data_IF_931315624299
#
_entry.id   IF_931315624299
#
_cell.length_a   1.000
_cell.length_b   1.000
_cell.length_c   1.000
_cell.angle_alpha   90.00
_cell.angle_beta   90.00
_cell.angle_gamma   90.00
#
_symmetry.space_group_name_H-M   'P 1'
#
loop_
_entity.id
_entity.type
_entity.pdbx_description
1 polymer ?
#
# COMPACT_ATOMS: atom_id res chain seq x y z
N UNK A 1 -29.19 19.07 -31.31
CA UNK A 1 -28.85 17.57 -30.84
C UNK A 1 -27.95 17.57 -29.53
N UNK A 2 -28.17 17.05 -28.53
CA UNK A 2 -27.47 16.75 -27.15
C UNK A 2 -27.49 15.37 -26.99
N UNK A 3 -25.95 15.40 -27.48
CA UNK A 3 -25.15 13.81 -27.64
C UNK A 3 -25.83 13.37 -25.80
N UNK A 4 -26.34 12.37 -25.81
CA UNK A 4 -26.01 11.45 -24.36
C UNK A 4 -24.81 11.05 -24.42
N UNK A 5 -23.88 11.82 -23.50
CA UNK A 5 -22.83 10.91 -23.18
C UNK A 5 -23.39 10.18 -21.98
N UNK A 6 -23.39 8.50 -22.93
CA UNK A 6 -24.08 7.52 -21.99
C UNK A 6 -22.31 6.88 -20.70
N UNK A 7 -22.87 8.04 -19.98
CA UNK A 7 -21.79 7.53 -18.27
C UNK A 7 -21.85 6.27 -18.16
N UNK A 8 -22.19 5.28 -18.14
CA UNK A 8 -22.65 4.01 -17.78
C UNK A 8 -21.10 2.95 -17.75
N UNK A 9 -19.67 3.77 -18.22
CA UNK A 9 -18.78 2.65 -18.16
C UNK A 9 -17.77 3.21 -16.85
N UNK A 10 -18.06 2.72 -15.57
CA UNK A 10 -16.87 3.49 -14.84
C UNK A 10 -15.61 3.76 -14.77
N UNK A 11 -14.79 4.67 -15.44
CA UNK A 11 -13.40 5.12 -15.64
C UNK A 11 -12.49 4.01 -15.21
N UNK A 12 -12.74 3.50 -13.81
CA UNK A 12 -11.33 2.50 -13.43
C UNK A 12 -11.52 1.35 -14.71
N UNK A 13 -12.83 0.48 -14.28
CA UNK A 13 -12.73 -0.60 -15.09
C UNK A 13 -12.26 -1.02 -16.82
N UNK A 14 -12.27 0.13 -17.23
CA UNK A 14 -11.65 0.12 -18.87
C UNK A 14 -9.90 -0.55 -18.63
N UNK A 15 -9.63 -0.01 -17.29
CA UNK A 15 -7.99 -0.65 -17.66
C UNK A 15 -7.58 -2.18 -17.13
N UNK A 16 -8.81 -2.92 -16.65
CA UNK A 16 -8.99 -4.36 -16.50
C UNK A 16 -8.96 -5.16 -17.60
N UNK A 17 -7.91 -6.54 -17.55
CA UNK A 17 -8.38 -7.28 -18.03
C UNK A 17 -9.75 -8.07 -18.16
N UNK A 18 -9.87 -9.09 -19.28
CA UNK A 18 -11.19 -9.81 -19.40
C UNK A 18 -11.59 -9.98 -18.10
N UNK A 19 -10.58 -10.84 -17.23
CA UNK A 19 -10.89 -12.04 -16.18
C UNK A 19 -10.84 -11.38 -14.69
N UNK A 20 -10.29 -9.99 -14.82
CA UNK A 20 -9.78 -8.94 -13.77
C UNK A 20 -11.21 -8.50 -12.81
N UNK A 21 -10.96 -7.99 -11.65
CA UNK A 21 -11.97 -6.95 -11.11
C UNK A 21 -10.87 -6.02 -10.33
N UNK A 22 -11.22 -5.22 -9.79
CA UNK A 22 -11.25 -4.16 -9.13
C UNK A 22 -11.75 -4.50 -7.91
N UNK A 23 -10.66 -4.04 -6.18
CA UNK A 23 -10.87 -4.32 -5.18
C UNK A 23 -12.30 -2.80 -4.76
N UNK A 24 -13.22 -3.41 -4.95
CA UNK A 24 -13.79 -1.98 -3.94
C UNK A 24 -14.26 -1.74 -2.97
N UNK A 25 -14.51 -2.72 -2.43
CA UNK A 25 -14.53 -2.46 -0.71
C UNK A 25 -14.41 -3.70 -0.27
N UNK A 26 -13.76 -3.57 1.13
CA UNK A 26 -13.92 -4.75 2.21
C UNK A 26 -14.38 -4.47 3.37
N UNK A 27 -15.47 -5.43 3.81
CA UNK A 27 -15.82 -5.03 4.72
C UNK A 27 -16.07 -6.42 5.79
N UNK A 28 -15.50 -5.79 7.44
CA UNK A 28 -15.56 -6.49 8.37
C UNK A 28 -16.81 -6.49 9.04
N UNK A 29 -17.21 -8.11 9.50
CA UNK A 29 -18.54 -8.33 10.43
C UNK A 29 -17.98 -8.73 11.97
N UNK A 30 -18.54 -8.52 12.70
CA UNK A 30 -17.84 -9.27 14.01
C UNK A 30 -18.90 -9.44 14.76
N UNK A 31 -19.19 -10.93 15.61
CA UNK A 31 -20.17 -11.16 17.07
C UNK A 31 -18.67 -10.00 17.66
N UNK A 32 -19.71 -9.81 18.47
CA UNK A 32 -18.93 -9.21 19.68
C UNK A 32 -18.07 -8.50 20.38
N UNK A 33 -17.28 -7.86 21.47
CA UNK A 33 -16.70 -6.35 21.82
C UNK A 33 -15.23 -6.67 20.70
N UNK A 34 -15.19 -7.05 19.52
CA UNK A 34 -13.75 -6.74 19.02
C UNK A 34 -13.71 -5.04 18.42
N UNK A 35 -12.94 -4.49 18.15
CA UNK A 35 -12.48 -3.16 17.38
C UNK A 35 -12.28 -3.73 15.99
N UNK A 36 -13.15 -3.31 15.20
CA UNK A 36 -12.74 -3.34 13.31
C UNK A 36 -11.37 -2.41 13.21
N UNK A 37 -11.22 -1.51 14.03
CA UNK A 37 -10.06 -1.13 13.13
C UNK A 37 -8.85 -1.90 13.71
N UNK A 38 -8.53 -2.54 14.55
CA UNK A 38 -7.19 -3.56 14.89
C UNK A 38 -7.55 -4.54 13.64
N UNK A 39 -8.57 -4.93 13.35
CA UNK A 39 -8.56 -6.13 12.21
C UNK A 39 -8.48 -5.49 11.46
N UNK A 40 -8.63 -4.54 10.58
CA UNK A 40 -8.52 -3.82 9.46
C UNK A 40 -7.06 -3.75 8.89
N UNK A 41 -6.02 -3.64 9.88
CA UNK A 41 -4.83 -3.45 10.00
C UNK A 41 -4.13 -4.99 9.47
N UNK A 42 -5.13 -5.89 9.84
CA UNK A 42 -4.24 -7.05 9.07
C UNK A 42 -4.55 -7.72 8.04
N UNK A 43 -5.51 -6.92 7.15
CA UNK A 43 -5.88 -7.30 5.90
C UNK A 43 -4.57 -7.14 4.74
N UNK A 44 -4.22 -8.04 3.69
CA UNK A 44 -3.34 -8.20 2.76
C UNK A 44 -3.41 -7.20 1.79
N UNK A 45 -4.92 -6.65 1.80
CA UNK A 45 -4.93 -5.62 0.48
C UNK A 45 -5.85 -4.66 0.92
N UNK A 46 -5.78 -3.44 0.45
CA UNK A 46 -6.60 -2.34 0.58
C UNK A 46 -7.15 -1.69 -0.54
N UNK A 47 -8.66 -1.29 -0.65
CA UNK A 47 -9.58 -0.57 -1.93
C UNK A 47 -8.34 0.40 -2.43
N UNK A 48 -8.63 0.69 -3.37
CA UNK A 48 -8.34 2.55 -3.53
C UNK A 48 -9.00 3.49 -2.90
N UNK A 49 -8.10 4.40 -2.59
CA UNK A 49 -8.59 5.69 -1.88
C UNK A 49 -9.96 6.21 -2.56
N UNK A 50 -11.08 7.29 -1.91
CA UNK A 50 -12.28 7.95 -2.47
C UNK A 50 -12.80 8.80 -1.63
N UNK A 51 -12.41 9.63 -2.24
CA UNK A 51 -12.99 11.02 -1.69
C UNK A 51 -14.65 10.74 -1.43
N UNK A 52 -14.85 10.52 0.11
CA UNK A 52 -16.43 10.49 0.25
C UNK A 52 -16.75 9.69 -0.34
N UNK A 53 -16.45 8.27 -0.27
CA UNK A 53 -17.51 7.09 -1.07
C UNK A 53 -17.27 7.14 -2.81
N UNK A 54 -16.96 8.50 -3.42
CA UNK A 54 -16.99 8.04 -4.92
C UNK A 54 -16.91 6.96 -5.49
N UNK A 55 -17.41 7.02 -6.72
CA UNK A 55 -17.15 5.98 -7.40
C UNK A 55 -15.85 5.41 -8.21
N UNK A 56 -15.22 6.76 -8.11
CA UNK A 56 -13.75 6.81 -8.98
C UNK A 56 -12.60 6.71 -8.31
N UNK A 57 -11.47 6.04 -8.17
CA UNK A 57 -10.69 5.94 -7.67
C UNK A 57 -9.43 7.17 -7.90
N UNK A 58 -9.64 8.58 -7.83
CA UNK A 58 -9.48 9.83 -8.00
C UNK A 58 -8.10 9.86 -8.27
N UNK A 59 -7.46 9.21 -7.28
CA UNK A 59 -5.82 8.99 -7.15
C UNK A 59 -5.26 8.21 -7.88
N UNK A 60 -5.51 7.23 -8.73
CA UNK A 60 -5.30 6.12 -9.58
C UNK A 60 -5.69 7.58 -11.19
N UNK A 61 -6.19 8.02 -11.47
CA UNK A 61 -6.68 8.89 -12.51
C UNK A 61 -5.64 9.91 -13.02
N UNK A 62 -5.39 10.30 -11.21
CA UNK A 62 -4.51 11.34 -11.52
C UNK A 62 -2.77 10.81 -11.54
N UNK A 63 -2.62 9.80 -11.36
CA UNK A 63 -1.37 8.59 -11.64
C UNK A 63 -1.38 8.36 -13.39
N UNK A 64 -2.51 8.34 -13.70
CA UNK A 64 -2.86 7.79 -15.38
C UNK A 64 -2.28 9.52 -16.00
N UNK A 65 -3.01 10.55 -15.98
CA UNK A 65 -2.56 11.46 -16.30
C UNK A 65 -0.89 12.30 -16.18
N UNK A 66 -0.66 12.23 -15.05
CA UNK A 66 0.84 12.11 -15.12
C UNK A 66 1.54 10.92 -15.73
N UNK A 67 1.04 9.50 -16.23
CA UNK A 67 1.80 9.04 -17.02
C UNK A 67 1.65 9.46 -18.26
N UNK A 68 0.60 10.00 -18.99
CA UNK A 68 0.17 10.21 -20.25
C UNK A 68 1.08 11.89 -20.38
N UNK A 69 1.54 12.36 -19.78
CA UNK A 69 2.08 13.53 -19.68
C UNK A 69 3.70 13.60 -19.51
N UNK A 70 4.14 12.00 -19.10
CA UNK A 70 5.61 12.01 -18.67
C UNK A 70 6.34 11.75 -19.62
N UNK A 71 6.92 12.09 -20.21
CA UNK A 71 8.30 11.93 -21.46
C UNK A 71 10.04 12.24 -21.11
N UNK A 72 9.94 10.83 -20.67
CA UNK A 72 11.29 10.28 -19.60
C UNK A 72 12.30 10.89 -20.63
N UNK A 73 12.31 10.45 -22.33
CA UNK A 73 13.55 11.01 -22.88
C UNK A 73 13.47 12.36 -22.72
N UNK A 74 12.64 13.04 -22.78
CA UNK A 74 12.83 14.70 -22.87
C UNK A 74 13.20 14.99 -21.06
N UNK A 75 12.92 14.08 -20.30
CA UNK A 75 14.00 14.53 -19.04
C UNK A 75 15.09 14.05 -19.09
N UNK A 76 15.42 13.18 -19.78
CA UNK A 76 16.80 12.54 -19.72
C UNK A 76 17.96 13.62 -20.83
N UNK A 77 17.09 13.77 -21.38
CA UNK A 77 17.77 14.81 -22.82
C UNK A 77 17.88 16.76 -22.08
N UNK A 78 16.83 16.76 -21.10
CA UNK A 78 17.15 18.52 -20.24
C UNK A 78 18.01 17.88 -19.08
N UNK A 79 18.24 16.63 -18.60
CA UNK A 79 19.39 16.48 -17.42
C UNK A 79 20.43 16.42 -18.19
N UNK A 80 21.19 15.48 -19.31
CA UNK A 80 22.56 16.02 -19.92
C UNK A 80 22.71 17.44 -20.41
N UNK A 81 21.44 18.34 -20.92
CA UNK A 81 21.93 19.75 -21.25
C UNK A 81 22.47 20.33 -19.71
N UNK A 82 21.62 20.24 -18.74
CA UNK A 82 21.86 20.91 -17.81
C UNK A 82 23.26 20.51 -16.86
N UNK A 83 23.52 19.17 -17.34
CA UNK A 83 25.08 18.56 -16.86
C UNK A 83 26.03 19.50 -17.82
N UNK A 84 25.87 19.31 -18.89
CA UNK A 84 27.17 19.80 -19.80
C UNK A 84 26.98 21.44 -19.71
N UNK A 85 25.76 22.06 -19.47
CA UNK A 85 26.37 23.34 -19.29
C UNK A 85 26.68 24.28 -17.74
N UNK A 86 26.73 23.02 -16.58
CA UNK A 86 27.39 22.77 -15.65
C UNK A 86 28.96 22.64 -15.31
N UNK A 87 28.96 21.77 -15.97
CA UNK A 87 30.53 21.50 -16.54
C UNK A 87 31.49 22.72 -17.10
N UNK A 88 30.68 23.63 -18.29
CA UNK A 88 31.30 24.75 -18.59
C UNK A 88 31.18 25.26 -18.03
N UNK A 89 30.50 25.55 -17.00
CA UNK A 89 30.50 26.76 -16.06
C UNK A 89 31.53 27.10 -14.86
N UNK A 90 31.80 25.30 -14.86
CA UNK A 90 32.89 25.30 -13.30
C UNK A 90 34.27 25.42 -13.75
N UNK A 91 34.61 24.42 -14.99
CA UNK A 91 35.73 24.55 -16.23
C UNK A 91 36.50 26.23 -16.48
N UNK A 92 35.25 27.50 -16.59
CA UNK A 92 35.43 28.61 -16.83
C UNK A 92 35.57 29.49 -15.82
N UNK A 93 35.35 29.20 -14.17
CA UNK A 93 35.17 29.98 -13.35
C UNK A 93 36.34 29.50 -12.03
N UNK A 94 37.64 30.26 -12.06
CA UNK A 94 39.08 30.77 -11.54
C UNK A 94 39.11 30.69 -10.04
N UNK A 95 38.34 30.96 -9.24
CA UNK A 95 37.89 30.84 -7.59
C UNK A 95 37.53 29.36 -6.83
N UNK A 96 38.08 28.90 -6.73
CA UNK A 96 37.75 27.34 -5.59
C UNK A 96 36.13 27.47 -5.37
N UNK A 97 36.20 28.54 -4.82
CA UNK A 97 34.53 28.70 -4.05
C UNK A 97 33.51 29.05 -5.00
N UNK A 98 33.75 29.66 -6.26
CA UNK A 98 32.64 29.86 -7.12
C UNK A 98 32.83 28.24 -7.67
N UNK A 99 33.57 27.73 -8.27
CA UNK A 99 33.83 26.07 -8.69
C UNK A 99 32.97 25.32 -7.48
N UNK A 100 33.10 25.31 -6.71
CA UNK A 100 31.98 24.52 -4.98
C UNK A 100 30.55 24.83 -5.39
N UNK A 101 30.70 26.11 -5.54
CA UNK A 101 28.97 26.62 -5.75
C UNK A 101 28.03 26.19 -6.52
N UNK A 102 28.81 26.63 -7.72
CA UNK A 102 28.39 25.48 -8.88
C UNK A 102 27.95 23.99 -9.05
N UNK A 103 29.05 23.35 -8.66
CA UNK A 103 28.41 22.42 -8.52
C UNK A 103 27.85 21.65 -7.54
N UNK A 104 27.47 22.01 -6.50
CA UNK A 104 26.27 22.12 -5.40
C UNK A 104 25.41 22.22 -6.15
N UNK A 105 25.17 23.24 -7.13
CA UNK A 105 23.98 23.75 -7.57
C UNK A 105 23.58 22.82 -9.13
N UNK A 106 25.04 21.89 -9.85
CA UNK A 106 24.79 21.31 -10.67
C UNK A 106 24.19 20.07 -9.95
N UNK A 107 24.51 19.88 -8.71
CA UNK A 107 24.12 17.99 -7.99
C UNK A 107 22.81 18.59 -7.87
N UNK A 108 21.83 19.33 -7.07
CA UNK A 108 21.03 19.76 -7.11
C UNK A 108 19.81 19.59 -7.66
N UNK A 109 20.32 20.10 -9.02
CA UNK A 109 19.45 19.92 -10.38
C UNK A 109 19.85 18.89 -10.75
N UNK A 110 20.47 18.05 -11.09
CA UNK A 110 20.59 16.98 -11.66
C UNK A 110 19.72 15.95 -10.85
N UNK A 111 19.70 15.87 -9.27
CA UNK A 111 19.48 15.38 -8.20
C UNK A 111 17.53 15.47 -8.83
N UNK A 112 17.14 16.78 -9.06
CA UNK A 112 15.87 16.83 -9.50
C UNK A 112 15.40 16.02 -10.68
N UNK A 113 16.07 16.03 -11.24
CA UNK A 113 15.99 15.64 -12.79
C UNK A 113 15.92 14.25 -12.51
N UNK A 114 17.06 13.23 -11.23
CA UNK A 114 17.23 12.07 -11.46
C UNK A 114 15.88 11.50 -10.46
N UNK A 115 15.53 12.06 -9.90
CA UNK A 115 14.28 11.74 -8.55
C UNK A 115 12.98 11.83 -9.43
N UNK A 116 12.95 12.77 -10.66
CA UNK A 116 11.70 12.76 -11.99
C UNK A 116 12.22 11.47 -12.79
N UNK A 117 12.79 11.14 -13.44
CA UNK A 117 13.42 10.21 -13.89
C UNK A 117 12.87 8.35 -13.70
N UNK A 118 12.96 8.50 -11.72
CA UNK A 118 12.95 7.13 -10.96
C UNK A 118 11.71 7.03 -10.76
N UNK A 119 11.09 8.64 -10.15
CA UNK A 119 9.83 8.58 -9.50
C UNK A 119 9.12 9.17 -10.39
N UNK A 120 9.08 9.30 -11.76
CA UNK A 120 8.31 10.14 -12.45
C UNK A 120 7.92 11.42 -12.29
N UNK A 121 6.94 12.14 -12.83
CA UNK A 121 6.28 12.98 -12.72
C UNK A 121 5.49 13.71 -11.23
N UNK A 122 4.97 14.74 -10.92
CA UNK A 122 3.98 15.28 -9.29
C UNK A 122 2.86 14.46 -9.22
N UNK A 123 2.82 14.17 -10.15
CA UNK A 123 0.99 13.19 -10.55
C UNK A 123 1.28 12.03 -10.02
N UNK A 124 1.88 11.38 -11.12
CA UNK A 124 2.51 10.14 -10.89
C UNK A 124 3.03 9.73 -9.57
N UNK A 125 3.83 10.83 -8.67
CA UNK A 125 3.83 10.44 -7.37
C UNK A 125 2.85 10.44 -6.59
N UNK A 126 1.86 11.36 -6.78
CA UNK A 126 1.09 11.24 -5.84
C UNK A 126 -0.51 10.62 -6.26
N UNK A 127 -0.44 9.77 -7.14
CA UNK A 127 -1.85 8.79 -7.16
C UNK A 127 -1.54 7.69 -6.99
N UNK A 128 -2.18 6.72 -6.97
CA UNK A 128 -2.32 5.02 -6.65
C UNK A 128 -2.24 3.89 -8.18
N UNK A 129 -1.79 3.35 -7.78
CA UNK A 129 -1.71 1.96 -8.59
C UNK A 129 -3.39 1.47 -8.65
N UNK A 130 -3.91 1.19 -9.57
CA UNK A 130 -5.33 0.10 -9.47
C UNK A 130 -5.24 -0.76 -8.42
N UNK A 131 -6.60 -1.06 -7.67
CA UNK A 131 -6.22 -2.61 -6.71
C UNK A 131 -7.25 -3.56 -7.20
N UNK A 132 -6.33 -4.03 -8.04
CA UNK A 132 -6.69 -5.03 -9.23
C UNK A 132 -7.54 -6.67 -7.35
N UNK A 133 -8.31 -6.96 -7.74
CA UNK A 133 -8.45 -7.81 -6.85
C UNK A 133 -7.55 -9.19 -6.79
N UNK A 134 -6.76 -9.92 -5.80
CA UNK A 134 -6.28 -10.81 -5.90
C UNK A 134 -7.07 -11.79 -4.45
N UNK A 135 -7.35 -12.91 -4.84
CA UNK A 135 -8.29 -14.08 -4.63
C UNK A 135 -6.90 -14.33 -3.16
N UNK A 136 -5.84 -14.41 -3.50
CA UNK A 136 -4.28 -14.64 -2.58
C UNK A 136 -4.25 -14.12 -1.83
N UNK A 137 -4.53 -12.76 -1.54
CA UNK A 137 -4.60 -11.69 -0.66
C UNK A 137 -5.47 -11.87 0.58
N UNK A 138 -6.91 -12.67 0.12
CA UNK A 138 -8.07 -12.64 0.82
C UNK A 138 -7.68 -13.64 1.64
N UNK A 139 -6.94 -14.65 1.02
CA UNK A 139 -6.93 -16.24 1.76
C UNK A 139 -5.21 -15.88 3.13
N UNK A 140 -4.34 -14.87 2.57
CA UNK A 140 -3.31 -14.01 3.36
C UNK A 140 -4.12 -13.21 4.48
N UNK A 141 -5.33 -12.43 4.13
CA UNK A 141 -5.53 -11.53 4.88
C UNK A 141 -6.63 -12.61 6.19
N UNK A 142 -7.10 -13.52 6.16
CA UNK A 142 -7.44 -14.48 6.99
C UNK A 142 -6.74 -15.21 8.03
N UNK A 143 -5.34 -15.36 6.95
CA UNK A 143 -4.28 -16.31 8.12
C UNK A 143 -3.49 -14.92 9.42
N UNK A 144 -3.85 -13.93 8.69
CA UNK A 144 -3.56 -12.44 9.35
C UNK A 144 -4.34 -12.50 10.51
N UNK A 145 -5.57 -12.29 10.36
CA UNK A 145 -6.81 -11.89 11.11
C UNK A 145 -6.16 -13.36 11.97
N UNK A 146 -6.73 -14.77 12.03
CA UNK A 146 -6.65 -15.43 12.87
C UNK A 146 -5.17 -15.13 13.53
N UNK A 147 -4.08 -15.60 13.01
CA UNK A 147 -2.95 -15.07 13.61
C UNK A 147 -3.25 -13.80 15.16
N UNK A 148 -3.91 -12.65 14.59
CA UNK A 148 -3.97 -11.25 15.05
C UNK A 148 -4.78 -11.47 16.36
N UNK A 149 -6.03 -12.57 15.91
CA UNK A 149 -6.84 -13.21 16.91
C UNK A 149 -6.42 -14.53 17.77
N UNK A 150 -5.97 -14.92 18.05
CA UNK A 150 -5.22 -16.12 18.48
C UNK A 150 -4.16 -15.30 19.78
N UNK A 151 -3.48 -14.22 19.24
CA UNK A 151 -2.68 -13.35 19.61
C UNK A 151 -2.64 -12.96 20.94
N UNK A 152 -4.59 -12.40 20.34
CA UNK A 152 -5.39 -11.54 21.75
C UNK A 152 -6.62 -12.88 22.60
N UNK A 153 -5.72 -14.16 22.81
CA UNK A 153 -6.27 -15.21 23.48
C UNK A 153 -7.81 -16.15 22.61
N UNK A 154 -7.96 -15.21 21.32
CA UNK A 154 -9.14 -15.83 20.30
C UNK A 154 -9.05 -16.94 19.73
N UNK A 155 -8.81 -18.21 20.93
CA UNK A 155 -8.46 -19.63 19.94
C UNK A 155 -9.10 -20.35 19.43
N UNK A 156 -10.56 -19.81 19.46
CA UNK A 156 -11.74 -20.96 19.01
C UNK A 156 -11.85 -20.01 17.73
N UNK A 157 -11.41 -18.59 17.72
CA UNK A 157 -12.17 -18.03 16.16
C UNK A 157 -12.58 -18.46 15.04
N UNK A 158 -13.67 -17.75 14.61
CA UNK A 158 -13.86 -18.43 12.90
C UNK A 158 -13.86 -17.35 12.25
N UNK A 159 -13.52 -17.93 10.74
CA UNK A 159 -13.42 -16.45 9.66
C UNK A 159 -14.04 -17.39 8.60
N UNK A 160 -14.87 -16.70 8.18
CA UNK A 160 -16.28 -16.70 6.93
C UNK A 160 -15.54 -15.65 6.03
N UNK A 161 -15.48 -15.68 4.70
CA UNK A 161 -14.97 -15.41 3.26
C UNK A 161 -16.30 -15.00 2.44
N UNK A 162 -16.82 -14.18 2.51
CA UNK A 162 -17.99 -13.99 1.24
C UNK A 162 -17.23 -12.90 0.15
N UNK A 163 -17.12 -13.59 -0.91
CA UNK A 163 -16.47 -12.33 -2.21
C UNK A 163 -17.92 -12.53 -3.12
N UNK A 164 -18.36 -11.73 -3.64
CA UNK A 164 -19.41 -10.91 -4.41
C UNK A 164 -18.64 -9.77 -5.52
N UNK A 165 -18.77 -10.43 -6.94
CA UNK A 165 -18.31 -9.73 -8.10
C UNK A 165 -19.29 -9.22 -8.68
N UNK A 166 -19.39 -7.76 -9.09
CA UNK A 166 -20.41 -7.22 -9.96
C UNK A 166 -19.37 -6.36 -11.04
N UNK A 167 -19.84 -6.17 -12.10
CA UNK A 167 -19.46 -5.22 -13.26
C UNK A 167 -17.89 -4.57 -13.16
N UNK A 168 -17.16 -6.01 -13.04
CA UNK A 168 -15.79 -5.99 -13.11
C UNK A 168 -15.29 -5.24 -11.28
N UNK A 169 -16.23 -5.72 -10.21
CA UNK A 169 -15.87 -4.52 -8.63
C UNK A 169 -15.97 -6.15 -8.22
N UNK A 170 -15.01 -6.28 -7.34
CA UNK A 170 -15.15 -7.14 -6.09
C UNK A 170 -15.50 -6.73 -4.64
N UNK A 171 -15.85 -7.47 -3.94
CA UNK A 171 -16.14 -6.94 -2.78
C UNK A 171 -15.97 -7.88 -1.42
N UNK A 172 -15.14 -7.92 -0.62
CA UNK A 172 -14.77 -9.21 0.11
C UNK A 172 -15.58 -8.82 1.20
N UNK A 173 -16.29 -9.84 2.27
CA UNK A 173 -16.69 -9.92 3.33
C UNK A 173 -16.30 -10.72 4.23
N UNK A 174 -15.53 -10.06 5.16
CA UNK A 174 -15.08 -11.21 6.25
C UNK A 174 -16.22 -11.09 7.27
N UNK A 175 -16.71 -12.32 7.82
CA UNK A 175 -17.29 -12.79 8.93
C UNK A 175 -16.46 -13.21 10.15
N UNK A 176 -15.99 -12.97 11.18
CA UNK A 176 -15.83 -12.68 12.06
C UNK A 176 -16.47 -13.33 13.34
N UNK A 177 -16.25 -15.05 13.96
CA UNK A 177 -17.23 -14.85 15.07
C UNK A 177 -15.55 -15.37 16.01
N UNK A 178 -15.43 -14.03 17.04
CA UNK A 178 -14.47 -14.64 17.77
C UNK A 178 -14.56 -15.59 18.87
N UNK A 179 -15.26 -15.91 19.21
CA UNK A 179 -15.85 -16.34 20.87
C UNK A 179 -15.51 -15.98 21.79
N UNK A 180 -15.23 -16.71 22.86
CA UNK A 180 -14.37 -15.96 23.99
C UNK A 180 -13.27 -15.75 23.94
N UNK A 181 -12.78 -15.13 24.80
CA UNK A 181 -11.40 -14.94 24.38
C UNK A 181 -10.79 -16.13 25.79
N UNK A 182 -9.89 -16.71 26.03
CA UNK A 182 -9.11 -17.42 26.78
C UNK A 182 -7.83 -16.53 27.75
N UNK A 183 -7.59 -16.66 29.12
CA UNK A 183 -6.68 -16.03 29.86
C UNK A 183 -6.06 -17.12 30.32
N UNK A 184 -4.58 -16.65 30.95
CA UNK A 184 -3.59 -17.95 31.40
C UNK A 184 -4.21 -18.03 32.74
N UNK A 185 -4.89 -19.17 33.50
CA UNK A 185 -5.21 -19.72 34.11
C UNK A 185 -4.16 -19.67 35.45
N UNK A 186 -3.33 -21.03 35.14
CA UNK A 186 -2.06 -21.26 35.72
C UNK A 186 -0.73 -21.89 34.65
N UNK A 187 -0.04 -21.83 35.42
CA UNK A 187 0.93 -22.17 34.28
C UNK A 187 2.15 -23.17 35.60
N UNK A 188 2.14 -24.60 35.10
CA UNK A 188 2.72 -25.53 35.56
C UNK A 188 4.29 -26.08 34.84
N UNK A 189 5.27 -25.79 35.85
CA UNK A 189 6.65 -25.99 35.54
C UNK A 189 6.48 -27.88 35.59
N UNK A 190 7.38 -28.18 34.55
CA UNK A 190 7.78 -29.47 34.40
C UNK A 190 9.43 -29.51 34.03
N UNK A 191 10.48 -29.61 35.26
CA UNK A 191 11.33 -29.39 35.27
C UNK A 191 12.13 -30.72 35.85
N UNK A 192 12.70 -31.50 34.88
CA UNK A 192 13.32 -33.01 34.84
C UNK A 192 14.41 -32.70 36.01
N UNK A 193 15.71 -31.52 36.30
CA UNK A 193 16.84 -31.61 36.26
C UNK A 193 16.41 -30.69 38.08
N UNK A 194 16.38 -31.41 39.08
CA UNK A 194 15.72 -30.76 40.19
C UNK A 194 17.21 -29.36 40.33
N UNK A 195 18.10 -29.49 39.93
CA UNK A 195 19.54 -28.28 40.26
C UNK A 195 18.58 -27.04 38.73
N UNK A 196 18.40 -27.34 37.93
CA UNK A 196 17.47 -26.41 37.32
C UNK A 196 16.19 -26.00 37.82
N UNK A 197 15.58 -26.82 37.82
CA UNK A 197 14.40 -26.21 38.73
C UNK A 197 14.69 -25.50 40.02
N UNK A 198 15.04 -26.27 40.93
CA UNK A 198 15.60 -24.92 42.16
C UNK A 198 16.18 -23.62 41.18
N UNK A 199 17.01 -23.35 40.37
CA UNK A 199 17.65 -22.46 40.15
C UNK A 199 16.13 -21.63 39.39
N UNK A 200 15.46 -21.97 38.33
CA UNK A 200 14.50 -21.32 38.06
C UNK A 200 13.31 -20.96 38.77
N UNK A 201 13.02 -21.52 39.93
CA UNK A 201 12.30 -21.52 41.09
C UNK A 201 12.58 -20.15 41.61
N UNK A 202 13.92 -20.42 42.21
CA UNK A 202 14.54 -18.62 42.92
C UNK A 202 14.34 -17.17 41.84
N UNK A 203 13.96 -17.62 40.34
CA UNK A 203 13.92 -16.39 39.88
C UNK A 203 13.33 -16.24 39.11
N UNK A 204 11.74 -16.33 39.18
CA UNK A 204 10.46 -16.56 38.69
C UNK A 204 9.71 -15.67 39.90
#
# INVERSE_FOLDING_TARGET
>A
MLLPVILSSCLGTKYLKKDESVLRKQKIKTSGNLLTEDLRGQLSQTPNTRLGGAPIAHLFHIKKLGEIFYDSANVAANREKIDKKYRHKIDKANKSKKKAKLNTKRTQKLEKKDKKLKQGNQFMRWGEDLAIFDSSKVDESVFNLNNYLFSKGYFEASIETNIKTENKKSTVTYFIDAGKPYQVDSMIYIIKDPNVEQLFMKYE
#
